data_IF_476589653212
#
_entry.id   IF_476589653212
#
_cell.length_a   1.000
_cell.length_b   1.000
_cell.length_c   1.000
_cell.angle_alpha   90.00
_cell.angle_beta   90.00
_cell.angle_gamma   90.00
#
_symmetry.space_group_name_H-M   'P 1'
#
loop_
_entity.id
_entity.type
_entity.pdbx_description
1 polymer ?
#
# COMPACT_ATOMS: atom_id res chain seq x y z
N UNK A 1 -19.04 -14.65 -14.70
CA UNK A 1 -18.53 -13.92 -13.26
C UNK A 1 -17.10 -13.71 -13.83
N UNK A 2 -16.45 -12.82 -13.12
CA UNK A 2 -15.20 -12.28 -13.61
C UNK A 2 -14.29 -12.95 -12.88
N UNK A 3 -13.01 -13.30 -14.17
CA UNK A 3 -11.88 -14.52 -13.44
C UNK A 3 -10.96 -13.44 -12.40
N UNK A 4 -10.57 -14.38 -11.38
CA UNK A 4 -9.47 -13.70 -10.97
C UNK A 4 -8.11 -13.50 -11.31
N UNK A 5 -7.44 -12.41 -11.21
CA UNK A 5 -6.27 -11.97 -12.17
C UNK A 5 -5.36 -12.79 -10.95
N UNK A 6 -4.60 -13.84 -11.81
CA UNK A 6 -3.52 -13.97 -10.35
C UNK A 6 -2.02 -13.11 -10.50
N UNK A 7 -1.76 -12.44 -9.65
CA UNK A 7 -0.37 -11.40 -9.87
C UNK A 7 1.17 -12.33 -9.97
N UNK A 8 1.41 -11.53 -11.02
CA UNK A 8 2.79 -11.76 -11.51
C UNK A 8 3.98 -12.11 -9.93
N UNK A 9 4.98 -12.52 -10.51
CA UNK A 9 6.02 -12.39 -9.63
C UNK A 9 6.96 -10.97 -9.12
N UNK A 10 6.36 -10.54 -10.41
CA UNK A 10 6.71 -8.68 -10.36
C UNK A 10 5.89 -8.03 -9.39
N UNK A 11 4.57 -8.37 -9.27
CA UNK A 11 3.88 -7.89 -8.33
C UNK A 11 4.15 -8.25 -7.02
N UNK A 12 3.94 -9.44 -6.81
CA UNK A 12 4.18 -10.10 -5.71
C UNK A 12 5.83 -9.29 -4.91
N UNK A 13 6.81 -9.39 -5.54
CA UNK A 13 8.34 -9.02 -5.46
C UNK A 13 7.80 -7.38 -4.98
N UNK A 14 6.74 -6.25 -5.52
CA UNK A 14 7.07 -5.15 -5.57
C UNK A 14 6.34 -4.78 -3.98
N UNK A 15 5.32 -5.67 -4.13
CA UNK A 15 4.42 -5.85 -2.32
C UNK A 15 5.35 -6.10 -1.36
N UNK A 16 5.90 -6.95 -1.51
CA UNK A 16 6.92 -7.33 -0.60
C UNK A 16 7.98 -6.59 0.20
N UNK A 17 8.50 -5.54 -1.19
CA UNK A 17 9.56 -4.60 -1.23
C UNK A 17 9.24 -3.24 -0.21
N UNK A 18 7.22 -3.04 -0.42
CA UNK A 18 6.90 -1.78 -0.26
C UNK A 18 6.40 -2.40 1.69
N UNK A 19 6.40 -3.63 1.80
CA UNK A 19 6.25 -4.21 3.19
C UNK A 19 7.07 -4.09 3.58
N UNK A 20 7.93 -4.48 3.60
CA UNK A 20 9.71 -4.26 4.10
C UNK A 20 10.25 -2.95 4.57
N UNK A 21 9.79 -2.24 3.66
CA UNK A 21 10.37 -0.64 3.78
C UNK A 21 9.42 0.49 4.62
N UNK A 22 8.11 -0.20 5.06
CA UNK A 22 7.26 0.46 5.77
C UNK A 22 7.13 -0.58 6.94
N UNK A 23 7.77 -1.58 7.22
CA UNK A 23 8.18 -2.26 8.58
C UNK A 23 9.14 -1.31 9.13
N UNK A 24 10.29 -1.34 8.08
CA UNK A 24 11.97 -0.95 8.60
C UNK A 24 11.48 0.31 9.25
N UNK A 25 10.82 1.49 8.45
CA UNK A 25 10.39 2.95 8.52
C UNK A 25 9.67 2.96 9.34
N UNK A 26 7.98 2.26 10.17
CA UNK A 26 7.74 2.42 11.11
C UNK A 26 8.45 1.85 12.72
N UNK A 27 9.41 0.70 12.39
CA UNK A 27 10.22 0.93 14.10
C UNK A 27 10.92 1.90 13.93
N UNK A 28 11.67 2.84 13.09
CA UNK A 28 12.75 3.85 13.20
C UNK A 28 11.88 5.01 13.86
N UNK A 29 10.63 5.01 13.09
CA UNK A 29 9.48 6.39 14.03
C UNK A 29 9.18 6.22 15.31
N UNK A 30 9.03 4.94 15.17
CA UNK A 30 8.66 4.25 16.68
C UNK A 30 9.97 5.18 17.70
N UNK A 31 11.10 3.93 17.59
CA UNK A 31 12.44 4.67 18.30
C UNK A 31 12.54 5.82 18.47
N UNK A 32 12.47 6.80 17.18
CA UNK A 32 12.79 7.88 17.77
C UNK A 32 11.51 8.77 18.19
N UNK A 33 10.23 8.42 18.01
CA UNK A 33 9.44 9.18 18.92
C UNK A 33 9.80 8.73 20.63
N UNK A 34 9.86 7.16 20.95
CA UNK A 34 10.24 6.76 22.06
C UNK A 34 11.56 7.83 22.69
N UNK A 35 12.59 7.93 21.94
CA UNK A 35 14.27 9.07 22.32
C UNK A 35 13.24 10.31 22.64
N UNK A 36 12.18 10.96 22.34
CA UNK A 36 12.11 12.07 21.83
C UNK A 36 11.09 12.25 23.17
N UNK A 37 10.59 11.34 23.47
CA UNK A 37 9.86 11.43 24.86
C UNK A 37 10.20 10.95 26.46
N UNK A 38 11.64 10.87 26.31
CA UNK A 38 12.78 10.15 27.19
C UNK A 38 12.48 12.02 28.74
N UNK A 39 12.35 12.69 28.50
CA UNK A 39 12.33 13.98 28.93
C UNK A 39 11.35 14.93 29.19
N UNK A 40 10.16 14.50 28.24
CA UNK A 40 9.23 15.35 28.35
C UNK A 40 8.13 15.01 27.24
N UNK A 41 6.82 14.93 27.21
CA UNK A 41 5.73 14.41 26.62
C UNK A 41 5.99 14.98 25.25
N UNK A 42 6.09 13.87 24.42
CA UNK A 42 6.52 14.43 22.92
C UNK A 42 4.80 13.58 22.03
N UNK A 43 4.15 14.83 21.00
CA UNK A 43 3.19 14.61 20.78
C UNK A 43 3.29 13.02 19.68
N UNK A 44 2.18 11.99 19.89
CA UNK A 44 2.61 10.92 19.03
C UNK A 44 2.39 10.74 17.07
N UNK A 45 3.23 11.78 16.85
CA UNK A 45 3.07 12.34 15.58
C UNK A 45 3.39 11.22 14.28
N UNK A 46 4.10 9.94 14.70
CA UNK A 46 4.26 8.62 14.22
C UNK A 46 3.30 8.03 13.74
N UNK A 47 2.18 8.11 14.68
CA UNK A 47 0.88 7.14 14.52
C UNK A 47 0.07 7.73 13.31
N UNK A 48 0.02 9.08 12.77
CA UNK A 48 -0.70 9.36 11.43
C UNK A 48 0.04 8.96 10.78
N UNK A 49 1.50 9.08 10.32
CA UNK A 49 2.08 8.68 9.07
C UNK A 49 2.15 7.25 9.19
N UNK A 50 2.34 6.15 10.39
CA UNK A 50 2.09 5.16 10.36
C UNK A 50 0.67 4.56 9.58
N UNK A 51 -0.26 5.33 10.32
CA UNK A 51 -2.10 5.25 10.11
C UNK A 51 -2.14 5.16 8.51
N UNK A 52 -1.60 6.09 8.04
CA UNK A 52 -1.90 7.15 6.08
C UNK A 52 -0.86 5.95 5.23
N UNK A 53 0.25 5.04 6.27
CA UNK A 53 1.58 4.53 5.09
C UNK A 53 0.66 3.22 5.52
N UNK A 54 0.05 2.67 6.72
CA UNK A 54 -0.54 1.47 6.55
C UNK A 54 -1.60 1.12 5.56
N UNK A 55 -2.33 2.37 5.35
CA UNK A 55 -3.79 2.01 4.60
C UNK A 55 -3.15 2.27 3.17
N UNK A 56 -2.68 2.64 2.76
CA UNK A 56 -2.01 2.25 1.43
C UNK A 56 -1.25 1.03 1.01
N UNK A 57 -0.32 0.41 1.78
CA UNK A 57 -0.08 -0.88 1.84
C UNK A 57 -1.05 -1.91 1.58
N UNK A 58 -3.05 -1.49 2.53
CA UNK A 58 -3.38 -2.42 2.23
C UNK A 58 -4.23 -2.06 0.98
N UNK A 59 -4.09 -0.93 0.60
CA UNK A 59 -4.72 -0.07 -0.63
C UNK A 59 -3.75 -1.19 -1.85
N UNK A 60 -2.49 -1.11 -1.61
CA UNK A 60 -1.64 -2.23 -2.48
C UNK A 60 -1.78 -3.48 -2.90
N UNK A 61 -1.84 -4.07 -1.42
CA UNK A 61 -2.45 -5.61 -0.74
C UNK A 61 -3.64 -5.76 -2.02
N UNK A 62 -4.87 -5.35 -2.25
CA UNK A 62 -5.61 -5.22 -2.45
C UNK A 62 -5.28 -5.21 -4.01
N UNK A 63 -5.10 -3.89 -4.86
CA UNK A 63 -3.98 -3.77 -5.50
C UNK A 63 -3.36 -5.31 -6.22
N UNK A 64 -3.04 -5.92 -5.90
CA UNK A 64 -2.17 -7.15 -6.34
C UNK A 64 -3.23 -8.45 -6.07
N UNK A 65 -3.95 -8.76 -4.52
CA UNK A 65 -4.37 -9.66 -4.61
C UNK A 65 -5.89 -9.91 -4.89
N UNK A 66 -6.65 -8.63 -5.15
CA UNK A 66 -8.25 -8.76 -5.12
C UNK A 66 -8.27 -8.26 -6.91
N UNK A 67 -7.41 -8.44 -7.40
CA UNK A 67 -7.40 -7.67 -8.71
C UNK A 67 -8.55 -8.73 -9.44
N UNK A 68 -9.48 -8.59 -10.66
CA UNK A 68 -10.72 -9.70 -11.53
C UNK A 68 -10.19 -8.86 -12.45
N UNK A 69 -10.72 -9.73 -13.71
CA UNK A 69 -11.11 -9.19 -15.04
C UNK A 69 -12.01 -7.56 -14.83
N UNK A 70 -11.99 -7.48 -15.56
CA UNK A 70 -12.81 -5.73 -15.82
C UNK A 70 -13.08 -6.07 -17.79
N UNK A 71 -14.14 -6.14 -17.76
CA UNK A 71 -14.97 -6.23 -19.00
C UNK A 71 -14.90 -4.64 -19.43
N UNK A 72 -15.52 -3.88 -18.52
CA UNK A 72 -15.92 -2.48 -18.44
C UNK A 72 -15.26 -1.30 -18.98
N UNK A 73 -13.58 -1.58 -18.13
CA UNK A 73 -12.58 -1.11 -18.80
C UNK A 73 -11.43 -1.37 -20.17
N UNK A 74 -12.34 -2.80 -20.88
CA UNK A 74 -12.07 -3.29 -22.01
C UNK A 74 -12.71 -2.44 -23.15
N UNK A 75 -14.26 -2.28 -23.41
CA UNK A 75 -15.05 -1.07 -23.41
C UNK A 75 -15.10 0.11 -23.79
N UNK A 76 -14.53 0.33 -22.25
CA UNK A 76 -14.20 2.05 -22.40
C UNK A 76 -12.67 2.46 -23.17
N UNK A 77 -11.73 1.63 -23.06
CA UNK A 77 -10.92 1.91 -24.20
C UNK A 77 -10.75 1.38 -25.67
N UNK A 78 -12.15 0.69 -25.96
CA UNK A 78 -12.32 0.90 -27.12
C UNK A 78 -13.10 2.14 -27.33
N UNK A 79 -14.16 2.36 -26.74
CA UNK A 79 -14.77 3.60 -27.32
C UNK A 79 -13.66 4.69 -26.76
N UNK A 80 -12.73 5.23 -26.37
CA UNK A 80 -11.61 6.16 -26.30
C UNK A 80 -10.67 5.87 -27.68
N UNK A 81 -10.44 4.96 -28.14
CA UNK A 81 -10.20 4.80 -29.72
C UNK A 81 -10.38 5.05 -30.70
N UNK A 82 -12.20 5.05 -30.91
CA UNK A 82 -13.21 5.16 -31.73
C UNK A 82 -13.60 6.44 -31.63
N UNK A 83 -13.61 7.45 -30.96
CA UNK A 83 -13.94 8.55 -30.35
C UNK A 83 -12.94 9.79 -31.04
#
# INVERSE_FOLDING_TARGET
MPRRIVPTGGQKRSFLIHFIVFAIATVIMVMIHKKQGEHHWAYPWHAWIIAAWALALVGHWCSVFTNYEDHGMDEFHRQEKQG
#
